data_IF_995694051067
#
_entry.id   IF_995694051067
#
_cell.length_a   1.000
_cell.length_b   1.000
_cell.length_c   1.000
_cell.angle_alpha   90.00
_cell.angle_beta   90.00
_cell.angle_gamma   90.00
#
_symmetry.space_group_name_H-M   'P 1'
#
loop_
_entity.id
_entity.type
_entity.pdbx_description
1 polymer ?
#
# COMPACT_ATOMS: atom_id res chain seq x y z
N UNK A 1 -23.23 2.58 -0.35
CA UNK A 1 -22.11 2.20 -0.57
C UNK A 1 -22.19 1.11 0.05
N UNK A 2 -22.20 0.00 -0.85
CA UNK A 2 -22.54 -1.92 -0.57
C UNK A 2 -21.35 -2.69 -0.90
N UNK A 3 -19.93 -2.41 -0.25
CA UNK A 3 -18.57 -2.66 -0.06
C UNK A 3 -19.23 -4.28 -0.36
N UNK A 4 -18.85 -5.12 -1.32
CA UNK A 4 -19.21 -6.53 -1.78
C UNK A 4 -17.90 -7.24 -1.36
N UNK A 5 -18.19 -8.45 -1.18
CA UNK A 5 -16.70 -9.24 -0.39
C UNK A 5 -15.54 -9.00 -1.23
N UNK A 6 -15.47 -8.81 -2.44
CA UNK A 6 -14.86 -8.89 -3.84
C UNK A 6 -13.62 -7.61 -3.46
N UNK A 7 -14.52 -6.36 -2.65
CA UNK A 7 -13.93 -5.25 -2.76
C UNK A 7 -12.48 -5.52 -1.58
N UNK A 8 -13.20 -6.21 -0.51
CA UNK A 8 -12.39 -6.41 0.61
C UNK A 8 -11.02 -7.32 0.38
N UNK A 9 -11.64 -8.36 -0.58
CA UNK A 9 -10.67 -9.45 -1.32
C UNK A 9 -9.35 -8.65 -2.27
N UNK A 10 -9.61 -7.61 -3.15
CA UNK A 10 -9.20 -7.28 -3.83
C UNK A 10 -7.95 -6.01 -2.78
N UNK A 11 -8.51 -5.17 -1.84
CA UNK A 11 -7.84 -4.61 -0.83
C UNK A 11 -6.63 -5.61 0.00
N UNK A 12 -7.45 -6.40 0.45
CA UNK A 12 -5.88 -7.80 1.13
C UNK A 12 -4.97 -7.66 -0.01
N UNK A 13 -5.59 -8.24 -0.98
CA UNK A 13 -4.77 -8.77 -1.98
C UNK A 13 -3.10 -7.48 -2.09
N UNK A 14 -3.86 -6.23 -2.61
CA UNK A 14 -3.22 -5.52 -2.56
C UNK A 14 -2.08 -5.11 -2.08
N UNK A 15 -2.08 -5.33 -0.36
CA UNK A 15 -1.48 -5.01 0.52
C UNK A 15 -0.47 -6.27 1.00
N UNK A 16 -0.93 -7.35 0.71
CA UNK A 16 -0.46 -8.53 1.21
C UNK A 16 0.27 -10.02 0.27
N UNK A 17 0.04 -9.89 -1.00
CA UNK A 17 0.82 -10.73 -2.15
C UNK A 17 2.20 -10.13 -2.47
N UNK A 18 2.69 -10.88 -2.71
CA UNK A 18 4.20 -10.93 -3.02
C UNK A 18 4.36 -10.52 -4.79
N UNK A 19 3.35 -11.09 -4.99
CA UNK A 19 3.35 -11.22 -6.72
C UNK A 19 3.06 -9.73 -6.70
N UNK A 20 4.38 -9.04 -7.59
CA UNK A 20 3.96 -7.64 -8.56
C UNK A 20 2.91 -7.31 -9.57
N UNK A 21 2.80 -8.78 -10.41
CA UNK A 21 1.97 -8.91 -11.78
C UNK A 21 -0.10 -8.77 -11.00
N UNK A 22 0.23 -8.96 -9.53
CA UNK A 22 -1.35 -9.31 -8.98
C UNK A 22 -1.13 -7.78 -8.48
N UNK A 23 -0.28 -7.35 -7.45
CA UNK A 23 -0.11 -5.73 -7.06
C UNK A 23 -0.84 -5.26 -7.96
N UNK A 24 0.13 -4.95 -8.87
CA UNK A 24 -0.21 -3.70 -10.41
C UNK A 24 -1.72 -4.10 -10.80
N UNK A 25 -2.36 -5.69 -11.10
CA UNK A 25 -4.05 -5.33 -11.33
C UNK A 25 -4.48 -5.32 -10.58
N UNK A 26 -4.36 -5.47 -9.63
CA UNK A 26 -5.26 -4.86 -8.38
C UNK A 26 -5.55 -3.42 -8.22
N UNK A 27 -4.23 -2.61 -8.25
CA UNK A 27 -4.37 -1.26 -8.63
C UNK A 27 -4.23 -0.40 -9.15
N UNK A 28 -4.55 -1.15 -10.50
CA UNK A 28 -4.76 -0.19 -11.94
C UNK A 28 -5.48 0.37 -11.69
N UNK A 29 -7.16 0.44 -11.86
CA UNK A 29 -8.16 1.44 -11.25
C UNK A 29 -7.82 2.57 -10.08
N UNK A 30 -6.49 2.82 -9.24
CA UNK A 30 -6.45 4.11 -8.37
C UNK A 30 -5.13 4.47 -8.63
N UNK A 31 -5.02 5.49 -8.43
CA UNK A 31 -3.78 6.68 -8.65
C UNK A 31 -3.14 7.01 -7.35
N UNK A 32 -3.69 6.35 -6.11
CA UNK A 32 -3.01 6.74 -5.06
C UNK A 32 -3.71 5.23 -3.77
N UNK A 33 -2.48 5.43 -3.27
CA UNK A 33 -2.37 4.52 -2.25
C UNK A 33 -2.06 5.48 -0.96
N UNK A 34 -3.39 5.19 0.37
CA UNK A 34 -3.64 5.76 1.73
C UNK A 34 -3.05 4.65 2.88
N UNK A 35 -2.32 4.93 4.04
CA UNK A 35 -1.58 4.04 4.48
C UNK A 35 -1.36 4.93 5.97
N UNK A 36 -1.88 4.34 6.94
CA UNK A 36 -1.51 4.59 8.11
C UNK A 36 -0.59 3.80 8.94
N UNK A 37 0.66 5.09 9.20
CA UNK A 37 2.07 4.15 10.58
C UNK A 37 1.46 3.50 11.36
N UNK A 38 1.69 2.28 11.67
CA UNK A 38 1.38 1.78 12.77
C UNK A 38 2.78 0.74 13.17
N UNK A 39 2.76 0.83 13.99
CA UNK A 39 4.12 -0.04 14.87
C UNK A 39 4.27 -1.19 14.76
N UNK A 40 4.63 -1.89 13.97
CA UNK A 40 4.38 -3.27 13.83
C UNK A 40 5.83 -3.70 14.58
N UNK A 41 6.19 -5.12 14.67
CA UNK A 41 7.09 -5.62 15.47
C UNK A 41 8.20 -6.20 14.16
N UNK A 42 9.59 -5.01 14.30
CA UNK A 42 10.53 -5.34 13.28
C UNK A 42 10.93 -6.61 13.01
N UNK A 43 10.85 -8.39 14.01
CA UNK A 43 11.18 -8.94 14.03
C UNK A 43 10.65 -9.95 13.24
N UNK A 44 9.27 -9.35 12.75
CA UNK A 44 8.60 -9.98 11.38
C UNK A 44 9.74 -9.89 10.02
N UNK A 45 9.87 -10.79 9.44
CA UNK A 45 10.41 -10.73 8.12
C UNK A 45 9.15 -10.91 7.08
N UNK A 46 8.27 -9.62 7.23
CA UNK A 46 7.57 -9.83 6.25
C UNK A 46 7.60 -8.64 5.24
N UNK A 47 7.69 -9.40 4.11
CA UNK A 47 7.91 -8.28 2.84
C UNK A 47 6.80 -7.30 2.14
N UNK A 48 5.85 -7.79 2.78
CA UNK A 48 4.57 -7.73 2.01
C UNK A 48 4.66 -5.93 2.08
N UNK A 49 3.81 -5.47 1.14
CA UNK A 49 3.39 -3.88 0.59
C UNK A 49 2.87 -3.45 2.63
N UNK A 50 2.05 -4.08 2.90
CA UNK A 50 1.54 -3.51 4.24
C UNK A 50 2.80 -3.29 5.10
N UNK A 51 3.58 -4.31 5.36
CA UNK A 51 4.75 -4.35 6.52
C UNK A 51 5.30 -3.03 6.08
N UNK A 52 5.74 -2.64 5.06
CA UNK A 52 6.74 -1.62 4.65
C UNK A 52 5.79 -0.27 4.99
N UNK A 53 4.64 0.06 4.24
CA UNK A 53 4.11 1.22 4.54
C UNK A 53 3.71 1.32 6.41
N UNK A 54 3.31 0.44 7.10
CA UNK A 54 2.56 0.74 8.12
C UNK A 54 4.08 0.92 9.22
N UNK A 55 5.37 0.91 8.97
CA UNK A 55 6.41 0.81 10.10
C UNK A 55 7.32 2.09 8.68
N UNK A 56 7.05 2.95 7.28
CA UNK A 56 7.17 4.11 6.89
C UNK A 56 8.70 3.74 6.17
N UNK A 57 8.68 2.66 5.74
CA UNK A 57 9.77 2.08 4.47
C UNK A 57 9.06 2.42 3.02
N UNK A 58 10.02 2.65 2.11
CA UNK A 58 9.49 3.34 0.61
C UNK A 58 9.02 1.76 -0.14
N UNK A 59 8.07 2.09 -0.70
CA UNK A 59 7.95 0.83 -1.90
C UNK A 59 8.52 1.52 -3.52
N UNK A 60 8.76 0.82 -4.38
CA UNK A 60 9.23 0.73 -6.03
C UNK A 60 7.76 1.19 -6.30
N UNK A 61 7.52 2.26 -7.19
CA UNK A 61 6.49 2.67 -7.74
C UNK A 61 5.51 3.47 -6.89
N UNK A 62 5.46 3.72 -5.44
CA UNK A 62 4.88 4.41 -4.58
C UNK A 62 5.41 5.65 -4.07
N UNK A 63 5.11 6.78 -4.53
CA UNK A 63 5.87 8.40 -4.53
C UNK A 63 5.09 9.28 -3.58
N UNK A 64 5.83 9.28 -2.49
CA UNK A 64 5.02 9.84 -1.31
C UNK A 64 4.86 10.98 -1.64
N UNK A 65 3.30 11.85 -1.06
CA UNK A 65 2.59 13.05 -1.23
C UNK A 65 2.93 13.33 0.38
N UNK A 66 3.80 15.05 0.38
CA UNK A 66 4.05 15.71 1.74
C UNK A 66 2.62 16.24 1.86
N UNK A 67 2.82 15.79 3.27
CA UNK A 67 1.10 16.27 4.00
C UNK A 67 2.22 17.55 5.16
N UNK A 68 0.92 18.38 5.13
CA UNK A 68 1.52 19.46 5.66
C UNK A 68 1.36 19.88 7.52
N UNK A 69 0.63 18.24 7.71
CA UNK A 69 0.31 18.38 9.11
C UNK A 69 1.14 17.03 9.58
N UNK A 70 1.64 16.69 10.54
CA UNK A 70 2.23 15.92 10.99
C UNK A 70 0.78 14.88 11.35
N UNK A 71 0.96 13.34 11.00
CA UNK A 71 0.16 12.59 11.04
C UNK A 71 0.83 11.38 10.68
N UNK A 72 -0.08 10.59 11.23
CA UNK A 72 0.52 8.49 11.11
C UNK A 72 -0.01 8.37 9.66
N UNK A 73 -1.22 9.13 8.97
CA UNK A 73 -1.83 8.97 7.96
C UNK A 73 -0.27 8.99 6.69
N UNK A 74 -0.25 8.15 5.31
CA UNK A 74 0.74 8.23 4.37
C UNK A 74 -0.47 8.58 3.05
N UNK A 75 0.16 9.51 2.44
CA UNK A 75 -0.36 9.33 0.96
C UNK A 75 0.40 8.99 -0.22
N UNK A 76 0.27 8.18 -0.91
CA UNK A 76 1.17 8.16 -2.13
C UNK A 76 0.68 7.84 -3.50
N UNK A 77 1.12 8.69 -4.34
CA UNK A 77 0.74 8.43 -5.55
C UNK A 77 0.98 6.95 -6.46
N UNK A 78 0.44 6.14 -6.65
CA UNK A 78 1.30 5.51 -8.10
C UNK A 78 1.86 5.53 -8.73
N UNK A 79 2.71 5.20 -9.49
CA UNK A 79 3.55 5.03 -10.75
C UNK A 79 3.79 4.00 -11.13
N UNK A 80 2.55 4.12 -12.21
CA UNK A 80 2.30 2.26 -12.50
C UNK A 80 3.02 1.44 -13.56
N UNK A 81 4.19 2.08 -14.05
CA UNK A 81 5.25 2.13 -14.32
C UNK A 81 6.60 1.17 -13.60
N UNK A 82 6.93 2.03 -12.36
CA UNK A 82 7.43 1.34 -11.18
C UNK A 82 7.39 0.57 -10.67
N UNK A 83 5.71 0.01 -9.96
CA UNK A 83 4.74 -0.51 -8.65
C UNK A 83 5.43 -1.96 -9.16
N UNK A 84 5.82 -2.28 -8.06
CA UNK A 84 6.32 -3.63 -7.98
C UNK A 84 5.41 -4.30 -6.79
#
# INVERSE_FOLDING_TARGET
>A
MSGTNADVTKSLLAFTTRDPAVRRQVLAPFDYVAVCRFPLDPASNDVSLFAALATGQPWPGLVPIPVSTATRLQLYRIDHAALK
#
